data_IF_364978296297
#
_entry.id   IF_364978296297
#
_cell.length_a   1.000
_cell.length_b   1.000
_cell.length_c   1.000
_cell.angle_alpha   90.00
_cell.angle_beta   90.00
_cell.angle_gamma   90.00
#
_symmetry.space_group_name_H-M   'P 1'
#
loop_
_entity.id
_entity.type
_entity.pdbx_description
1 polymer ?
#
# COMPACT_ATOMS: atom_id res chain seq x y z
N UNK A 1 -17.25 -9.69 -33.51
CA UNK A 1 -18.22 -9.90 -32.29
C UNK A 1 -20.40 -9.69 -33.05
N UNK A 2 -20.14 -11.03 -32.50
CA UNK A 2 -21.77 -11.52 -33.11
C UNK A 2 -23.08 -10.54 -32.50
N UNK A 3 -24.18 -10.09 -32.97
CA UNK A 3 -25.09 -9.88 -33.17
C UNK A 3 -25.61 -9.96 -31.72
N UNK A 4 -25.58 -11.29 -31.06
CA UNK A 4 -25.83 -11.96 -30.24
C UNK A 4 -24.88 -11.14 -28.99
N UNK A 5 -24.04 -10.97 -28.88
CA UNK A 5 -23.50 -10.42 -27.73
C UNK A 5 -23.36 -8.45 -27.74
N UNK A 6 -24.06 -8.46 -28.82
CA UNK A 6 -23.99 -6.27 -28.78
C UNK A 6 -25.69 -6.99 -28.32
N UNK A 7 -26.82 -7.55 -28.20
CA UNK A 7 -27.64 -7.90 -27.72
C UNK A 7 -27.75 -8.06 -26.22
N UNK A 8 -27.42 -8.84 -25.85
CA UNK A 8 -26.38 -9.26 -24.41
C UNK A 8 -26.31 -8.04 -23.76
N UNK A 9 -24.94 -7.55 -24.37
CA UNK A 9 -24.54 -6.32 -23.42
C UNK A 9 -25.61 -4.76 -23.78
N UNK A 10 -26.38 -4.98 -24.06
CA UNK A 10 -27.58 -3.74 -24.19
C UNK A 10 -28.90 -4.14 -23.14
N UNK A 11 -29.08 -5.37 -23.01
CA UNK A 11 -29.90 -6.23 -22.69
C UNK A 11 -29.31 -5.98 -20.97
N UNK A 12 -28.26 -6.44 -20.40
CA UNK A 12 -27.49 -6.36 -19.23
C UNK A 12 -27.51 -4.83 -18.95
N UNK A 13 -27.08 -3.93 -19.71
CA UNK A 13 -27.02 -2.42 -19.33
C UNK A 13 -28.32 -1.79 -18.86
N UNK A 14 -29.59 -2.00 -19.52
CA UNK A 14 -30.75 -1.65 -19.06
C UNK A 14 -31.31 -2.42 -17.65
N UNK A 15 -31.19 -3.64 -17.57
CA UNK A 15 -31.05 -4.76 -16.71
C UNK A 15 -30.54 -3.49 -15.07
N UNK A 16 -28.92 -3.39 -15.21
CA UNK A 16 -28.47 -3.24 -14.63
C UNK A 16 -29.25 -1.74 -14.09
N UNK A 17 -29.37 -0.73 -15.10
CA UNK A 17 -29.80 0.88 -14.69
C UNK A 17 -31.09 0.77 -14.00
N UNK A 18 -31.78 -0.15 -14.56
CA UNK A 18 -33.21 -0.31 -13.49
C UNK A 18 -33.18 -0.45 -12.11
N UNK A 19 -32.02 -1.80 -12.07
CA UNK A 19 -31.71 -2.59 -10.71
C UNK A 19 -30.93 -1.32 -9.89
N UNK A 20 -30.13 -0.43 -10.56
CA UNK A 20 -29.55 0.92 -9.65
C UNK A 20 -30.25 2.03 -9.25
N UNK A 21 -31.65 2.20 -10.25
CA UNK A 21 -32.65 3.33 -9.98
C UNK A 21 -33.47 3.00 -8.75
N UNK A 22 -33.53 2.13 -7.99
CA UNK A 22 -34.08 2.18 -6.48
C UNK A 22 -32.39 2.05 -5.50
N UNK A 23 -32.87 3.74 -4.85
CA UNK A 23 -31.55 3.94 -3.36
C UNK A 23 -30.96 2.87 -2.83
N UNK A 24 -32.11 2.28 -2.24
CA UNK A 24 -31.66 0.87 -1.59
C UNK A 24 -30.37 0.11 -2.01
N UNK A 25 -30.63 -0.24 -3.40
CA UNK A 25 -30.08 -1.05 -3.96
C UNK A 25 -28.42 -0.64 -4.50
N UNK A 26 -28.68 0.57 -5.04
CA UNK A 26 -27.59 1.83 -5.33
C UNK A 26 -26.44 1.17 -4.04
N UNK A 27 -27.27 2.01 -2.87
CA UNK A 27 -26.55 1.70 -1.37
C UNK A 27 -26.05 0.26 -1.16
N UNK A 28 -26.46 -0.94 -1.66
CA UNK A 28 -25.85 -2.23 -1.53
C UNK A 28 -24.80 -2.83 -2.17
N UNK A 29 -25.19 -2.00 -3.80
CA UNK A 29 -23.98 -2.08 -4.44
C UNK A 29 -22.96 -1.18 -3.92
N UNK A 30 -22.71 0.22 -3.98
CA UNK A 30 -21.57 0.66 -2.79
C UNK A 30 -21.23 0.36 -2.03
N UNK A 31 -21.59 -0.55 -1.20
CA UNK A 31 -21.32 -1.29 0.44
C UNK A 31 -20.37 -2.29 -0.02
N UNK A 32 -20.62 -2.97 -1.09
CA UNK A 32 -20.35 -4.51 -1.54
C UNK A 32 -18.88 -3.96 -2.80
N UNK A 33 -19.36 -3.14 -3.48
CA UNK A 33 -17.94 -2.74 -4.41
C UNK A 33 -16.82 -1.58 -3.23
N UNK A 34 -17.18 -1.25 -2.28
CA UNK A 34 -16.18 -0.65 -1.32
C UNK A 34 -15.49 -1.66 -0.47
N UNK A 35 -16.38 -2.65 -0.28
CA UNK A 35 -15.69 -4.23 0.40
C UNK A 35 -14.40 -4.56 -0.70
N UNK A 36 -14.87 -4.36 -2.01
CA UNK A 36 -13.98 -5.62 -3.37
C UNK A 36 -12.94 -4.41 -3.13
N UNK A 37 -12.62 -3.30 -3.12
CA UNK A 37 -11.73 -2.35 -3.71
C UNK A 37 -10.86 -1.83 -2.33
N UNK A 38 -11.38 -1.71 -1.12
CA UNK A 38 -10.84 -1.79 0.05
C UNK A 38 -9.94 -2.66 0.40
N UNK A 39 -10.06 -3.44 0.07
CA UNK A 39 -9.56 -5.00 0.47
C UNK A 39 -7.87 -4.88 -0.57
N UNK A 40 -7.87 -4.40 -1.41
CA UNK A 40 -6.48 -4.63 -2.39
C UNK A 40 -5.70 -2.96 -1.89
N UNK A 41 -6.43 -1.92 -1.59
CA UNK A 41 -5.15 -0.98 -0.67
C UNK A 41 -4.76 -0.85 0.74
N UNK A 42 -5.02 -1.98 0.83
CA UNK A 42 -4.20 -2.32 2.87
C UNK A 42 -2.92 -3.13 2.20
N UNK A 43 -2.77 -3.70 1.38
CA UNK A 43 -1.45 -4.47 1.07
C UNK A 43 -0.40 -3.71 0.11
N UNK A 44 -0.94 -2.77 -0.94
CA UNK A 44 0.02 -1.88 -1.16
C UNK A 44 1.11 -0.69 0.03
N UNK A 45 -0.21 -0.31 0.78
CA UNK A 45 0.35 0.36 1.80
C UNK A 45 1.57 -0.10 2.91
N UNK A 46 1.33 -1.32 2.55
CA UNK A 46 2.56 -1.94 3.61
C UNK A 46 4.13 -2.34 3.16
N UNK A 47 3.81 -1.62 1.68
CA UNK A 47 5.23 -1.93 0.83
C UNK A 47 5.77 -0.50 0.24
N UNK A 48 4.83 0.62 0.51
CA UNK A 48 5.31 1.57 -0.14
C UNK A 48 6.25 2.98 0.73
N UNK A 49 6.96 1.76 2.03
CA UNK A 49 7.44 2.86 2.56
C UNK A 49 9.06 2.50 3.26
N UNK A 50 9.00 0.93 2.55
CA UNK A 50 10.61 0.22 2.02
C UNK A 50 10.96 0.74 1.53
N UNK A 51 12.09 1.16 1.39
CA UNK A 51 13.06 0.93 -0.23
C UNK A 51 13.47 -0.25 -0.51
N UNK A 52 13.50 -0.38 -2.08
CA UNK A 52 13.16 -2.12 -2.71
C UNK A 52 14.70 -2.46 -2.51
N UNK A 53 16.10 -1.65 -2.21
CA UNK A 53 17.38 -2.01 -1.80
C UNK A 53 16.90 -2.25 -0.08
N UNK A 54 17.56 -3.68 -0.09
CA UNK A 54 17.97 -4.17 1.60
C UNK A 54 19.13 -3.60 2.12
N UNK A 55 20.04 -2.39 1.62
CA UNK A 55 21.07 -2.27 2.09
C UNK A 55 20.74 -0.81 2.16
N UNK A 56 19.71 -0.09 1.86
CA UNK A 56 19.47 1.12 1.94
C UNK A 56 18.10 1.28 3.02
N UNK A 57 17.69 -0.03 3.49
CA UNK A 57 16.76 -0.31 4.85
C UNK A 57 17.26 -0.39 5.74
N UNK A 58 18.99 -0.49 5.64
CA UNK A 58 20.02 -0.90 7.07
C UNK A 58 20.90 0.85 7.53
N UNK A 59 20.58 1.58 6.45
CA UNK A 59 21.44 2.19 6.60
C UNK A 59 21.52 3.61 8.07
N UNK A 60 19.92 3.35 8.17
CA UNK A 60 19.49 4.25 9.80
C UNK A 60 20.70 3.17 10.63
N UNK A 61 20.14 1.96 11.08
CA UNK A 61 21.09 1.42 11.80
C UNK A 61 22.44 1.40 12.07
N UNK A 62 23.16 1.19 10.61
CA UNK A 62 24.60 1.65 10.94
C UNK A 62 25.13 3.08 11.31
N UNK A 63 23.90 3.93 11.13
CA UNK A 63 24.71 5.14 11.95
C UNK A 63 24.39 5.58 13.64
N UNK A 64 23.51 4.27 13.98
CA UNK A 64 23.76 4.44 15.56
C UNK A 64 25.32 4.18 16.50
N UNK A 65 25.91 3.41 15.57
CA UNK A 65 27.30 2.80 16.17
C UNK A 65 28.29 4.31 15.93
N UNK A 66 28.15 5.10 15.38
CA UNK A 66 29.35 6.00 15.13
C UNK A 66 29.14 6.60 16.07
N UNK A 67 28.34 7.23 17.13
CA UNK A 67 28.78 8.16 17.88
C UNK A 67 29.06 7.25 19.43
N UNK A 68 29.16 5.76 19.65
CA UNK A 68 29.53 5.48 20.56
C UNK A 68 31.18 4.72 20.17
N UNK A 69 31.18 4.73 18.98
CA UNK A 69 32.94 4.48 18.75
C UNK A 69 33.37 5.63 19.02
N UNK A 70 33.25 6.92 18.40
CA UNK A 70 33.98 8.26 18.70
C UNK A 70 33.65 8.60 20.14
N UNK A 71 32.91 8.20 20.48
CA UNK A 71 33.37 8.65 22.15
C UNK A 71 34.06 7.44 22.83
N UNK A 72 34.41 6.07 22.59
CA UNK A 72 34.58 5.52 23.16
C UNK A 72 36.66 5.65 22.84
N UNK A 73 36.89 6.05 21.21
CA UNK A 73 38.30 6.51 20.43
C UNK A 73 38.99 7.49 21.55
N UNK A 74 38.14 8.53 21.77
CA UNK A 74 38.81 9.75 22.39
C UNK A 74 38.97 9.57 24.05
N UNK A 75 38.20 8.62 24.52
CA UNK A 75 38.81 7.82 25.78
C UNK A 75 39.82 7.11 25.70
N UNK A 76 40.33 6.25 25.03
CA UNK A 76 41.00 5.55 24.27
C UNK A 76 42.64 6.28 24.35
N UNK A 77 42.16 7.11 23.33
CA UNK A 77 43.81 8.53 23.05
C UNK A 77 43.78 9.06 24.28
N UNK A 78 42.93 9.25 25.39
CA UNK A 78 42.60 10.42 26.78
C UNK A 78 43.90 9.35 28.03
N UNK A 79 43.11 7.98 27.79
CA UNK A 79 44.13 6.80 28.82
C UNK A 79 45.63 6.67 28.24
N UNK A 80 45.76 7.02 26.96
CA UNK A 80 47.37 6.84 26.32
C UNK A 80 47.92 7.95 26.65
N UNK A 81 47.60 9.10 26.65
CA UNK A 81 48.63 10.05 26.85
C UNK A 81 48.41 10.64 28.01
N UNK A 82 48.33 9.74 29.17
CA UNK A 82 48.48 9.57 30.85
C UNK A 82 49.78 9.10 30.86
#
# INVERSE_FOLDING_TARGET
MGKVTKAVGVAGAIAGAAFLSKNENRQKVKRQLAKIMGKENSSYLKNSGKPSDIEDANMVDEGAMTSVQYYNRLQEEKTEAN
#
